data_IF_496936707325
#
_entry.id   IF_496936707325
#
_cell.length_a   1.000
_cell.length_b   1.000
_cell.length_c   1.000
_cell.angle_alpha   90.00
_cell.angle_beta   90.00
_cell.angle_gamma   90.00
#
_symmetry.space_group_name_H-M   'P 1'
#
loop_
_entity.id
_entity.type
_entity.pdbx_description
1 polymer ?
#
# COMPACT_ATOMS: atom_id res chain seq x y z
N UNK A 1 18.34 22.72 12.26
CA UNK A 1 18.07 21.14 12.36
C UNK A 1 16.91 20.66 11.82
N UNK A 2 15.56 21.01 12.35
CA UNK A 2 14.67 20.45 12.54
C UNK A 2 14.05 20.47 10.91
N UNK A 3 14.15 21.39 10.18
CA UNK A 3 13.61 21.68 8.62
C UNK A 3 14.55 20.45 7.67
N UNK A 4 15.69 20.22 7.73
CA UNK A 4 16.42 19.55 6.89
C UNK A 4 16.78 18.07 7.53
N UNK A 5 16.75 18.05 8.93
CA UNK A 5 17.38 16.79 9.69
C UNK A 5 16.19 15.93 9.98
N UNK A 6 16.01 16.30 10.95
CA UNK A 6 14.59 15.78 12.17
C UNK A 6 13.21 15.59 10.97
N UNK A 7 12.69 16.73 10.72
CA UNK A 7 11.49 15.81 9.82
C UNK A 7 11.66 15.50 8.42
N UNK A 8 12.98 15.62 7.36
CA UNK A 8 12.90 14.70 7.20
C UNK A 8 13.48 13.12 7.24
N UNK A 9 13.88 12.90 8.27
CA UNK A 9 14.21 11.33 8.83
C UNK A 9 13.18 10.84 9.72
N UNK A 10 12.46 11.23 10.09
CA UNK A 10 11.07 10.96 10.75
C UNK A 10 10.40 10.35 9.47
N UNK A 11 9.68 11.48 8.47
CA UNK A 11 9.59 10.77 7.34
C UNK A 11 10.06 9.83 6.36
N UNK A 12 11.06 9.87 6.67
CA UNK A 12 11.84 8.26 6.04
C UNK A 12 11.97 6.87 6.49
N UNK A 13 11.60 7.37 8.50
CA UNK A 13 11.32 6.46 9.17
C UNK A 13 9.78 5.79 8.56
N UNK A 14 8.55 6.68 8.79
CA UNK A 14 7.73 6.19 8.42
C UNK A 14 7.74 5.67 7.31
N UNK A 15 8.20 6.21 5.57
CA UNK A 15 8.51 4.82 4.66
C UNK A 15 8.63 3.95 4.54
N UNK A 16 9.91 3.63 5.14
CA UNK A 16 10.97 3.12 5.85
C UNK A 16 10.26 1.39 6.65
N UNK A 17 9.31 2.16 7.67
CA UNK A 17 8.24 0.85 8.10
C UNK A 17 7.12 0.80 7.12
N UNK A 18 6.64 1.54 6.44
CA UNK A 18 5.56 1.14 5.72
C UNK A 18 5.86 0.06 5.00
N UNK A 19 7.23 0.16 3.93
CA UNK A 19 8.52 -0.98 3.22
C UNK A 19 7.93 -1.73 3.84
N UNK A 20 8.47 -2.27 5.05
CA UNK A 20 8.63 -3.49 5.81
C UNK A 20 7.57 -3.96 5.80
N UNK A 21 6.34 -3.03 6.63
CA UNK A 21 4.83 -3.84 6.50
C UNK A 21 4.14 -4.19 5.39
N UNK A 22 4.73 -3.95 4.37
CA UNK A 22 3.66 -4.33 3.20
C UNK A 22 5.04 -5.74 2.38
N UNK A 23 6.27 -5.70 2.43
CA UNK A 23 7.46 -6.86 2.23
C UNK A 23 6.78 -7.96 3.06
N UNK A 24 6.28 -7.86 4.40
CA UNK A 24 5.56 -8.59 5.02
C UNK A 24 4.46 -9.38 4.95
N UNK A 25 3.66 -8.47 3.99
CA UNK A 25 2.26 -9.04 3.27
C UNK A 25 2.52 -9.66 2.47
N UNK A 26 3.30 -9.34 1.47
CA UNK A 26 3.58 -9.86 0.09
C UNK A 26 4.49 -11.39 0.89
N UNK A 27 5.44 -11.80 1.60
CA UNK A 27 5.77 -12.86 1.80
C UNK A 27 4.89 -13.74 2.68
N UNK A 28 4.24 -13.25 3.38
CA UNK A 28 3.06 -13.98 3.90
C UNK A 28 2.37 -14.73 2.72
N UNK A 29 1.89 -13.84 1.97
CA UNK A 29 0.93 -14.16 0.25
C UNK A 29 1.76 -15.11 -0.34
N UNK A 30 3.16 -15.18 -0.19
CA UNK A 30 4.26 -15.93 -0.72
C UNK A 30 3.69 -17.41 -0.20
N UNK A 31 3.94 -17.23 0.57
CA UNK A 31 3.88 -18.76 1.80
C UNK A 31 3.13 -19.29 1.91
N UNK A 32 1.36 -18.60 1.68
CA UNK A 32 -0.04 -19.05 1.19
C UNK A 32 0.16 -19.41 -0.28
N UNK A 33 1.06 -19.04 -1.24
CA UNK A 33 0.28 -19.62 -2.29
C UNK A 33 1.80 -20.59 -2.62
N UNK A 34 2.47 -20.94 -1.53
CA UNK A 34 3.52 -21.85 -1.82
C UNK A 34 3.07 -23.49 -1.04
N UNK A 35 1.94 -22.85 -0.22
CA UNK A 35 1.02 -24.05 0.47
C UNK A 35 -0.02 -24.36 -0.12
N UNK A 36 -0.54 -23.34 -1.10
CA UNK A 36 -1.76 -24.19 -1.89
C UNK A 36 -1.24 -25.36 -3.30
N UNK A 37 0.45 -24.54 -3.70
CA UNK A 37 0.96 -25.61 -4.61
C UNK A 37 1.24 -26.97 -3.97
N UNK A 38 1.33 -27.39 -2.49
CA UNK A 38 1.81 -28.03 -1.56
C UNK A 38 0.21 -28.70 -1.66
N UNK A 39 -0.38 -28.52 -1.12
CA UNK A 39 -1.62 -28.99 -1.17
C UNK A 39 -2.90 -29.50 -2.19
N UNK A 40 -2.29 -28.56 -3.33
CA UNK A 40 -2.64 -29.46 -5.01
C UNK A 40 -2.04 -30.52 -5.21
N UNK A 41 -0.93 -30.75 -4.55
CA UNK A 41 0.01 -32.09 -4.59
C UNK A 41 1.24 -31.93 -5.65
N UNK A 42 1.49 -30.12 -5.42
CA UNK A 42 2.84 -30.31 -6.44
C UNK A 42 3.80 -30.38 -5.86
N UNK A 43 5.33 -31.00 -6.21
CA UNK A 43 6.55 -31.67 -5.36
C UNK A 43 7.90 -30.82 -5.96
N UNK A 44 8.47 -30.27 -5.50
CA UNK A 44 9.63 -29.71 -5.88
C UNK A 44 10.81 -30.99 -6.34
N UNK A 45 11.21 -30.06 -7.41
CA UNK A 45 12.22 -31.11 -7.89
C UNK A 45 13.78 -30.89 -7.80
N UNK A 46 13.76 -30.32 -6.68
CA UNK A 46 15.11 -29.17 -6.08
C UNK A 46 15.18 -29.13 -4.39
N UNK A 47 15.29 -29.79 -3.45
CA UNK A 47 14.86 -29.68 -2.35
C UNK A 47 15.22 -28.47 -1.36
N UNK A 48 16.58 -27.73 -2.07
CA UNK A 48 17.50 -26.30 -1.97
C UNK A 48 16.84 -25.42 -1.66
N UNK A 49 16.05 -25.65 -2.65
CA UNK A 49 14.64 -24.49 -2.87
C UNK A 49 13.80 -24.16 -2.28
N UNK A 50 13.15 -24.74 -1.00
CA UNK A 50 12.26 -25.04 0.00
C UNK A 50 13.15 -23.67 0.54
N UNK A 51 12.11 -23.36 1.45
CA UNK A 51 12.15 -21.92 1.90
C UNK A 51 11.23 -22.57 3.42
N UNK A 52 12.09 -22.16 4.71
CA UNK A 52 10.71 -22.00 5.70
C UNK A 52 9.94 -20.99 6.16
N UNK A 53 8.69 -20.82 6.40
CA UNK A 53 7.33 -20.00 6.37
C UNK A 53 7.91 -18.81 7.14
N UNK A 54 7.99 -17.89 6.55
CA UNK A 54 8.18 -16.96 6.99
C UNK A 54 7.13 -16.21 8.29
N UNK A 55 8.12 -15.84 9.43
CA UNK A 55 7.17 -15.35 11.06
C UNK A 55 8.28 -14.16 11.01
N UNK A 56 7.19 -13.14 11.55
CA UNK A 56 7.40 -11.38 11.61
C UNK A 56 8.32 -11.43 12.98
N UNK A 57 7.21 -12.05 14.15
CA UNK A 57 8.15 -11.95 15.13
C UNK A 57 9.61 -12.46 15.13
N UNK A 58 10.27 -13.60 14.51
CA UNK A 58 11.29 -14.14 14.77
C UNK A 58 12.48 -13.43 14.17
N UNK A 59 11.52 -13.11 12.89
CA UNK A 59 12.69 -12.04 12.00
C UNK A 59 13.03 -10.69 12.83
N UNK A 60 11.69 -10.37 13.38
CA UNK A 60 11.89 -8.50 14.18
C UNK A 60 12.79 -9.08 15.08
N UNK A 61 12.53 -10.05 16.28
CA UNK A 61 13.65 -10.85 17.23
C UNK A 61 15.61 -10.58 16.76
N UNK A 62 15.56 -11.38 15.86
CA UNK A 62 16.55 -11.57 15.12
C UNK A 62 17.29 -10.72 14.24
N UNK A 63 16.70 -9.59 14.30
CA UNK A 63 17.13 -7.97 13.96
C UNK A 63 17.53 -7.34 14.45
N UNK A 64 17.09 -7.62 15.46
CA UNK A 64 17.49 -6.81 16.83
C UNK A 64 18.50 -7.48 17.69
N UNK A 65 18.56 -8.59 17.53
CA UNK A 65 19.60 -9.24 18.42
C UNK A 65 21.23 -9.27 17.81
N UNK A 66 20.34 -9.10 16.38
CA UNK A 66 21.90 -9.56 15.56
C UNK A 66 22.30 -8.44 14.57
N UNK A 67 21.51 -8.18 13.93
CA UNK A 67 21.22 -6.88 12.92
C UNK A 67 21.44 -5.85 12.82
N UNK A 68 20.83 -5.60 14.05
CA UNK A 68 20.44 -3.94 14.80
C UNK A 68 22.46 -3.22 15.42
N UNK A 69 22.48 -4.06 16.33
CA UNK A 69 24.32 -3.84 16.56
C UNK A 69 25.46 -4.03 15.20
N UNK A 70 25.11 -4.59 14.32
CA UNK A 70 26.03 -4.42 13.17
C UNK A 70 25.77 -3.42 12.52
N UNK A 71 24.55 -2.43 11.94
CA UNK A 71 24.34 -1.60 11.44
C UNK A 71 24.35 0.05 12.19
N UNK A 72 24.16 -0.29 13.73
CA UNK A 72 24.77 0.59 14.92
C UNK A 72 26.52 1.08 14.77
N UNK A 73 26.57 -0.17 15.04
CA UNK A 73 28.44 -0.32 14.85
C UNK A 73 28.96 0.27 13.67
N UNK A 74 28.42 0.36 12.80
CA UNK A 74 29.35 0.77 11.30
C UNK A 74 29.41 2.60 11.06
N UNK A 75 30.67 2.75 11.47
CA UNK A 75 31.14 4.21 11.17
C UNK A 75 30.00 4.95 10.50
N UNK A 76 30.11 7.09 11.02
CA UNK A 76 29.33 8.09 10.38
C UNK A 76 29.13 7.81 9.05
N UNK A 77 27.64 8.14 8.83
CA UNK A 77 27.73 8.62 7.49
C UNK A 77 27.59 8.12 6.18
N UNK A 78 28.30 7.24 6.00
CA UNK A 78 28.96 6.37 4.71
C UNK A 78 27.67 5.48 4.20
N UNK A 79 27.07 5.17 4.65
CA UNK A 79 25.79 3.92 4.70
C UNK A 79 24.31 5.12 4.10
N UNK A 80 24.64 6.10 5.08
CA UNK A 80 23.48 7.12 4.33
C UNK A 80 23.72 7.95 3.34
N UNK A 81 24.87 7.86 2.77
CA UNK A 81 25.19 8.88 1.66
C UNK A 81 25.19 7.83 0.40
N UNK A 82 24.94 6.37 0.80
CA UNK A 82 25.02 5.22 -0.40
C UNK A 82 23.55 4.71 -0.21
N UNK A 83 23.15 3.84 0.50
CA UNK A 83 21.60 3.56 0.61
C UNK A 83 20.55 4.92 1.04
N UNK A 84 20.44 5.30 1.75
CA UNK A 84 19.06 6.41 1.98
C UNK A 84 19.32 7.94 1.23
N UNK A 85 20.41 8.12 0.95
CA UNK A 85 20.27 9.79 -0.11
C UNK A 85 19.44 9.69 -0.50
N UNK A 86 18.83 8.82 -1.59
CA UNK A 86 17.50 8.66 -2.86
C UNK A 86 16.42 9.23 -1.82
N UNK A 87 15.96 8.37 -0.71
CA UNK A 87 14.87 8.73 0.04
C UNK A 87 14.47 9.59 0.79
N UNK A 88 16.03 10.39 1.36
CA UNK A 88 16.00 11.54 1.59
C UNK A 88 15.80 12.81 0.79
N UNK A 89 16.34 12.75 -0.27
CA UNK A 89 15.85 13.64 -1.45
C UNK A 89 14.60 13.51 -2.02
N UNK A 90 13.78 12.12 -1.84
CA UNK A 90 12.25 12.32 -2.36
C UNK A 90 11.65 12.84 -1.36
N UNK A 91 11.68 12.48 -0.14
CA UNK A 91 11.25 13.37 1.01
C UNK A 91 11.24 14.66 0.54
N UNK A 92 12.16 15.23 0.63
CA UNK A 92 12.30 16.52 1.21
C UNK A 92 11.49 17.11 -0.33
N UNK A 93 11.89 16.66 -1.31
CA UNK A 93 11.25 17.44 -2.38
C UNK A 93 9.25 17.37 -2.98
N UNK A 94 8.95 16.10 -1.83
CA UNK A 94 7.83 15.64 -1.49
C UNK A 94 7.36 16.96 -0.75
N UNK A 95 7.90 17.02 0.11
CA UNK A 95 7.57 18.21 1.67
C UNK A 95 7.70 19.79 1.16
N UNK A 96 8.80 19.87 -0.43
CA UNK A 96 8.95 21.30 -0.76
C UNK A 96 7.57 21.56 -1.44
N UNK A 97 7.13 20.24 -2.24
CA UNK A 97 5.81 20.22 -3.32
C UNK A 97 4.65 20.89 -2.08
N UNK A 98 4.84 20.15 -1.20
CA UNK A 98 3.43 20.31 -0.33
C UNK A 98 3.36 21.45 0.25
N UNK A 99 4.21 22.09 0.93
CA UNK A 99 4.63 23.75 0.91
C UNK A 99 4.20 24.75 0.01
N UNK A 100 4.28 24.82 -1.08
CA UNK A 100 4.20 25.42 -2.58
C UNK A 100 2.54 25.17 -2.40
N UNK A 101 1.94 24.04 -2.82
CA UNK A 101 0.54 23.66 -2.97
C UNK A 101 -0.12 24.96 -1.98
N UNK A 102 0.26 24.73 -0.64
CA UNK A 102 -0.05 25.16 0.88
C UNK A 102 -0.59 26.82 0.30
N UNK A 103 1.02 27.58 0.07
CA UNK A 103 0.85 28.73 -0.45
C UNK A 103 -0.04 29.34 -1.47
N UNK A 104 0.05 28.49 -2.62
CA UNK A 104 -0.96 28.91 -3.95
C UNK A 104 -2.21 28.79 -3.86
N UNK A 105 -2.53 27.76 -2.48
CA UNK A 105 -3.98 27.41 -2.38
C UNK A 105 -4.42 29.05 -1.72
N UNK A 106 -3.70 29.96 -0.85
CA UNK A 106 -4.31 30.74 -0.03
C UNK A 106 -4.44 32.42 -0.51
N UNK A 107 -4.29 32.05 -1.82
CA UNK A 107 -3.90 33.52 -2.53
C UNK A 107 -5.26 33.82 -3.11
N UNK A 108 -6.22 32.68 -3.62
CA UNK A 108 -7.80 32.59 -4.47
C UNK A 108 -8.57 33.11 -3.81
N UNK A 109 -9.12 33.45 -2.36
CA UNK A 109 -9.73 34.03 -2.01
C UNK A 109 -9.98 35.59 -1.73
N UNK A 110 -9.40 36.81 -2.39
CA UNK A 110 -9.32 37.94 -1.64
C UNK A 110 -9.32 38.95 -3.12
N UNK A 111 -10.43 38.20 -4.17
CA UNK A 111 -11.15 39.47 -4.91
C UNK A 111 -12.67 38.90 -5.55
N UNK A 112 -13.88 39.28 -5.63
CA UNK A 112 -13.83 41.02 -5.66
C UNK A 112 -15.58 41.40 -5.13
N UNK A 113 -16.07 42.20 -4.74
CA UNK A 113 -16.88 43.19 -4.73
C UNK A 113 -16.81 44.57 -4.47
N UNK A 114 -17.32 45.61 -4.92
CA UNK A 114 -17.43 47.19 -4.46
C UNK A 114 -18.52 47.34 -4.87
N UNK A 115 -19.89 47.49 -3.68
CA UNK A 115 -20.80 48.23 -4.03
C UNK A 115 -21.16 48.73 -2.66
N UNK A 116 -22.32 49.74 -3.20
CA UNK A 116 -22.16 51.43 -2.19
C UNK A 116 -22.79 50.76 -1.40
N UNK A 117 -22.68 52.30 -0.23
CA UNK A 117 -24.29 52.35 1.11
C UNK A 117 -25.54 52.41 0.29
N UNK A 118 -26.30 51.55 1.09
CA UNK A 118 -27.64 52.39 0.81
C UNK A 118 -28.93 51.69 2.06
N UNK A 119 -28.83 52.79 3.07
CA UNK A 119 -30.19 52.00 4.12
C UNK A 119 -31.38 51.54 3.59
N UNK A 120 -32.07 50.73 5.25
CA UNK A 120 -33.40 51.06 5.16
C UNK A 120 -33.62 49.23 5.26
N UNK A 121 -34.44 48.62 6.49
CA UNK A 121 -35.33 47.18 6.80
C UNK A 121 -36.92 47.24 6.44
N UNK A 122 -37.81 46.77 6.90
CA UNK A 122 -37.39 45.57 7.91
C UNK A 122 -38.64 44.53 7.29
N UNK A 123 -38.76 43.07 7.54
CA UNK A 123 -39.67 42.36 8.06
C UNK A 123 -40.58 41.41 6.86
N UNK A 124 -41.55 40.42 7.16
CA UNK A 124 -41.15 39.41 8.12
C UNK A 124 -41.79 37.92 7.65
N UNK A 125 -40.94 36.98 8.33
CA UNK A 125 -41.38 34.88 8.34
C UNK A 125 -42.60 34.61 8.19
N UNK A 126 -42.70 33.36 7.84
CA UNK A 126 -42.79 32.12 8.73
C UNK A 126 -42.25 30.98 8.10
N UNK A 127 -41.51 29.90 8.87
CA UNK A 127 -41.87 28.82 9.49
C UNK A 127 -43.04 28.51 9.38
N UNK A 128 -42.77 26.51 8.75
CA UNK A 128 -42.85 25.47 10.02
C UNK A 128 -42.42 24.28 9.67
N UNK A 129 -41.32 23.17 10.34
CA UNK A 129 -41.67 22.48 11.11
C UNK A 129 -42.52 21.68 10.40
N UNK A 130 -41.62 20.33 9.90
CA UNK A 130 -41.61 18.91 10.92
C UNK A 130 -41.56 17.44 10.09
N UNK A 131 -41.55 16.71 10.17
CA UNK A 131 -41.13 15.56 11.55
C UNK A 131 -39.93 14.46 11.25
N UNK A 132 -39.66 13.74 12.03
CA UNK A 132 -38.94 12.49 12.61
C UNK A 132 -40.18 11.47 11.74
N UNK A 133 -39.52 9.93 11.61
CA UNK A 133 -39.71 9.23 12.25
C UNK A 133 -39.22 7.65 11.32
N UNK A 134 -38.72 6.72 11.84
CA UNK A 134 -38.75 5.35 11.62
C UNK A 134 -38.91 4.80 10.62
N UNK A 135 -38.52 3.08 10.83
CA UNK A 135 -38.54 2.12 10.73
C UNK A 135 -38.12 1.48 9.18
N UNK A 136 -37.46 0.80 8.62
CA UNK A 136 -37.76 -0.84 9.03
C UNK A 136 -38.13 -2.08 7.91
N UNK A 137 -37.18 -2.94 8.15
CA UNK A 137 -37.72 -4.44 7.08
C UNK A 137 -37.86 -4.38 5.94
N UNK A 138 -36.85 -5.64 5.38
CA UNK A 138 -36.53 -6.93 5.84
C UNK A 138 -36.39 -7.90 4.85
N UNK A 139 -35.42 -8.21 4.59
CA UNK A 139 -35.28 -10.09 3.81
C UNK A 139 -35.91 -9.91 2.32
N UNK A 140 -35.23 -10.52 1.38
CA UNK A 140 -35.12 -12.08 1.26
C UNK A 140 -34.05 -12.24 0.01
N UNK A 141 -33.73 -13.25 0.08
CA UNK A 141 -32.81 -14.38 -1.04
C UNK A 141 -34.08 -15.06 -1.10
N UNK A 142 -33.57 -15.58 -2.70
CA UNK A 142 -33.27 -17.10 -3.04
C UNK A 142 -32.68 -17.81 -4.38
N UNK A 143 -31.91 -18.12 -4.37
CA UNK A 143 -31.22 -18.94 -5.31
C UNK A 143 -31.99 -18.93 -6.50
N UNK A 144 -30.76 -19.35 -7.77
CA UNK A 144 -30.69 -19.93 -8.91
C UNK A 144 -29.88 -19.91 -9.68
N UNK A 145 -29.30 -20.99 -10.24
CA UNK A 145 -27.76 -20.76 -10.75
C UNK A 145 -28.65 -21.45 -12.47
N UNK A 146 -28.18 -20.78 -13.73
CA UNK A 146 -27.16 -22.15 -14.37
C UNK A 146 -26.02 -21.28 -14.84
N UNK A 147 -24.60 -22.10 -14.76
CA UNK A 147 -23.60 -22.84 -15.69
C UNK A 147 -23.60 -21.61 -16.79
N UNK A 148 -22.28 -21.49 -17.55
CA UNK A 148 -21.70 -21.54 -18.47
C UNK A 148 -20.36 -21.24 -18.61
N UNK A 149 -19.53 -22.11 -18.95
CA UNK A 149 -18.16 -22.62 -19.39
C UNK A 149 -17.36 -22.27 -20.44
N UNK A 150 -16.49 -21.68 -20.74
CA UNK A 150 -15.59 -21.33 -21.70
C UNK A 150 -14.80 -22.75 -21.90
N UNK A 151 -15.24 -23.41 -22.91
CA UNK A 151 -15.00 -24.78 -23.52
C UNK A 151 -13.60 -24.73 -24.05
N UNK A 152 -12.79 -25.40 -23.77
CA UNK A 152 -11.31 -26.26 -24.39
C UNK A 152 -11.80 -26.91 -25.35
N UNK A 153 -11.17 -26.63 -26.79
CA UNK A 153 -11.50 -27.26 -27.86
C UNK A 153 -10.62 -28.62 -27.76
N UNK A 154 -10.92 -29.75 -28.74
CA UNK A 154 -10.20 -31.26 -28.37
C UNK A 154 -9.23 -31.59 -29.16
N UNK A 155 -8.39 -32.30 -28.24
CA UNK A 155 -7.65 -33.42 -28.56
C UNK A 155 -7.12 -34.08 -30.05
N UNK A 156 -5.80 -34.89 -29.88
CA UNK A 156 -5.49 -35.74 -30.57
C UNK A 156 -4.70 -35.87 -31.99
N UNK A 157 -3.61 -36.57 -32.39
CA UNK A 157 -2.86 -37.25 -31.55
C UNK A 157 -1.23 -37.26 -32.51
N UNK A 158 -0.02 -37.69 -32.38
CA UNK A 158 0.82 -38.79 -32.09
C UNK A 158 2.11 -38.30 -32.25
N UNK A 159 3.29 -39.60 -31.97
CA UNK A 159 4.09 -39.46 -31.43
C UNK A 159 5.62 -39.21 -32.62
N UNK A 160 7.00 -38.60 -32.07
CA UNK A 160 8.09 -38.64 -33.17
C UNK A 160 8.90 -38.91 -32.25
N UNK A 161 9.73 -39.25 -31.95
CA UNK A 161 11.06 -39.94 -31.09
C UNK A 161 12.01 -39.18 -32.02
N UNK A 162 12.68 -38.39 -31.59
CA UNK A 162 14.34 -37.54 -32.01
C UNK A 162 15.11 -38.51 -30.49
N UNK A 163 16.06 -39.47 -31.49
CA UNK A 163 17.41 -39.39 -30.56
C UNK A 163 18.23 -38.45 -29.80
N UNK A 164 19.20 -38.78 -28.87
CA UNK A 164 19.29 -37.35 -28.20
C UNK A 164 20.07 -36.80 -29.00
N UNK A 165 21.06 -35.56 -28.77
CA UNK A 165 22.25 -34.78 -29.40
C UNK A 165 22.53 -33.66 -28.46
N UNK A 166 22.63 -33.80 -26.68
CA UNK A 166 23.88 -33.02 -25.98
C UNK A 166 24.45 -34.25 -24.73
N UNK A 167 25.37 -34.46 -25.62
CA UNK A 167 26.77 -34.94 -24.74
C UNK A 167 27.22 -34.10 -23.54
#
# INVERSE_FOLDING_TARGET
>A
VFRHLVRPLIQMNLALQRQVQDLTSLLLQKDAEIEDYRDSGATLSRDRLRTEPFQEEMFQENFMAEILPQICGAGEGQAFASALQQLYTAVTQQEAKQARKQHCSAEDDVDTAPTAETTERPHPLPLPQKDETTSSSERTSPASSPTQKPRLPPAKAKPKKAKGLFS
#
